data_IF_713588480610
#
_entry.id   IF_713588480610
#
_cell.length_a   1.000
_cell.length_b   1.000
_cell.length_c   1.000
_cell.angle_alpha   90.00
_cell.angle_beta   90.00
_cell.angle_gamma   90.00
#
_symmetry.space_group_name_H-M   'P 1'
#
loop_
_entity.id
_entity.type
_entity.pdbx_description
1 polymer ?
#
# COMPACT_ATOMS: atom_id res chain seq x y z
N UNK A 1 31.09 -7.48 -29.09
CA UNK A 1 30.28 -6.72 -29.10
C UNK A 1 29.59 -6.93 -28.02
N UNK A 2 29.74 -5.82 -26.62
CA UNK A 2 29.05 -5.78 -25.51
C UNK A 2 27.67 -4.87 -25.69
N UNK A 3 26.42 -4.80 -25.96
CA UNK A 3 25.81 -4.29 -25.76
C UNK A 3 25.58 -3.14 -25.24
N UNK A 4 25.97 -2.02 -25.59
CA UNK A 4 25.69 -0.46 -25.12
C UNK A 4 24.91 -0.58 -24.12
N UNK A 5 25.20 0.31 -23.21
CA UNK A 5 24.26 1.24 -22.23
C UNK A 5 23.39 1.03 -21.53
N UNK A 6 22.65 0.10 -21.25
CA UNK A 6 22.34 0.63 -19.88
C UNK A 6 22.52 0.96 -18.83
N UNK A 7 22.66 2.85 -18.58
CA UNK A 7 22.75 3.64 -17.76
C UNK A 7 21.63 2.93 -16.86
N UNK A 8 22.45 1.93 -15.58
CA UNK A 8 20.82 2.27 -14.37
C UNK A 8 20.85 3.74 -14.09
N UNK A 9 19.66 4.06 -14.49
CA UNK A 9 19.40 5.40 -13.85
C UNK A 9 19.79 5.27 -12.15
N UNK A 10 20.42 5.88 -11.79
CA UNK A 10 20.56 6.36 -10.45
C UNK A 10 19.50 7.50 -10.27
N UNK A 11 18.30 6.39 -9.51
CA UNK A 11 17.01 7.48 -9.47
C UNK A 11 15.65 6.55 -9.17
N UNK A 12 15.44 5.35 -8.71
CA UNK A 12 14.24 5.25 -8.17
C UNK A 12 14.67 5.52 -6.44
N UNK A 13 14.27 7.14 -5.86
CA UNK A 13 13.77 7.50 -4.76
C UNK A 13 12.37 6.70 -4.85
N UNK A 14 12.25 6.12 -3.92
CA UNK A 14 10.66 5.75 -4.02
C UNK A 14 9.75 6.79 -3.42
N UNK A 15 8.61 7.06 -4.01
CA UNK A 15 8.23 8.24 -3.68
C UNK A 15 7.12 7.45 -2.63
N UNK A 16 7.91 8.24 -1.12
CA UNK A 16 7.11 8.25 0.13
C UNK A 16 6.04 9.93 -0.08
N UNK A 17 4.81 9.37 0.20
CA UNK A 17 3.72 10.56 0.82
C UNK A 17 3.30 10.04 2.09
N UNK A 18 2.95 11.38 2.56
CA UNK A 18 2.16 11.48 3.62
C UNK A 18 0.92 11.92 3.71
N UNK A 19 -0.25 11.51 4.67
CA UNK A 19 -1.64 12.02 4.65
C UNK A 19 -1.76 11.46 6.27
N UNK A 20 -2.71 12.66 7.05
CA UNK A 20 -3.68 12.02 8.06
C UNK A 20 -4.75 11.39 7.94
N UNK A 21 -5.08 10.31 8.71
CA UNK A 21 -6.33 9.06 8.22
C UNK A 21 -7.44 9.77 9.30
N UNK A 22 -8.36 9.20 9.33
CA UNK A 22 -9.38 8.85 10.64
C UNK A 22 -9.57 7.52 11.38
N UNK A 23 -9.12 6.58 10.97
CA UNK A 23 -8.63 4.88 11.05
C UNK A 23 -7.54 4.60 10.17
N UNK A 24 -7.60 3.74 11.10
CA UNK A 24 -6.14 2.34 10.36
C UNK A 24 -6.43 0.97 10.55
N UNK A 25 -7.95 1.00 11.39
CA UNK A 25 -8.51 -0.19 11.58
C UNK A 25 -9.59 -0.55 11.21
N UNK A 26 -10.04 -1.77 10.45
CA UNK A 26 -10.84 -2.23 9.58
C UNK A 26 -11.36 -3.31 10.14
N UNK A 27 -12.69 -3.41 10.71
CA UNK A 27 -13.02 -4.90 10.88
C UNK A 27 -13.13 -6.05 9.98
N UNK A 28 -12.48 -6.91 11.02
CA UNK A 28 -12.56 -8.25 9.95
C UNK A 28 -13.24 -8.94 9.79
N UNK A 29 -13.82 -9.65 8.92
CA UNK A 29 -14.67 -10.90 8.24
C UNK A 29 -14.05 -11.95 8.04
N UNK A 30 -15.02 -13.30 7.73
CA UNK A 30 -14.14 -14.39 6.94
C UNK A 30 -13.43 -15.11 7.76
N UNK A 31 -12.48 -15.79 7.17
CA UNK A 31 -11.07 -16.83 7.77
C UNK A 31 -10.29 -15.79 8.59
N UNK A 32 -10.46 -14.61 8.48
CA UNK A 32 -9.39 -13.57 9.57
C UNK A 32 -10.48 -13.20 11.15
N UNK A 33 -11.71 -13.33 11.01
CA UNK A 33 -12.62 -13.27 11.67
C UNK A 33 -12.71 -14.67 13.00
N UNK A 34 -12.68 -15.66 12.27
CA UNK A 34 -12.73 -17.08 12.73
C UNK A 34 -11.60 -17.74 13.03
N UNK A 35 -10.24 -16.90 12.88
CA UNK A 35 -9.19 -17.22 13.30
C UNK A 35 -8.79 -16.38 14.75
N UNK A 36 -9.92 -15.30 15.23
CA UNK A 36 -10.16 -14.59 16.08
C UNK A 36 -9.18 -13.16 16.05
N UNK A 37 -8.89 -12.81 14.81
CA UNK A 37 -8.59 -11.65 14.61
C UNK A 37 -10.24 -10.34 14.67
N UNK A 38 -9.81 -9.77 15.27
CA UNK A 38 -10.82 -8.35 14.81
C UNK A 38 -10.62 -7.28 14.16
N UNK A 39 -9.50 -6.92 14.22
CA UNK A 39 -9.58 -5.87 13.03
C UNK A 39 -8.09 -5.95 12.26
N UNK A 40 -7.69 -5.72 10.91
CA UNK A 40 -6.70 -5.38 10.16
C UNK A 40 -6.18 -3.83 10.07
N UNK A 41 -5.23 -4.22 9.93
CA UNK A 41 -3.85 -2.82 10.25
C UNK A 41 -3.71 -2.40 9.52
N UNK A 42 -4.22 -1.28 8.98
CA UNK A 42 -3.26 -0.09 7.00
C UNK A 42 -2.62 0.73 7.64
N UNK A 43 -1.91 0.77 8.23
CA UNK A 43 -1.10 2.16 8.87
C UNK A 43 -0.23 2.82 7.55
N UNK A 44 -0.39 2.14 6.03
CA UNK A 44 0.24 2.50 5.05
C UNK A 44 -1.27 2.63 3.44
N UNK A 45 -1.44 3.08 2.56
CA UNK A 45 -1.33 2.29 1.51
C UNK A 45 -1.23 3.11 -0.15
N UNK A 46 -1.11 2.32 -0.77
CA UNK A 46 -0.43 1.59 -2.15
C UNK A 46 1.32 0.87 -1.61
N UNK A 47 1.83 0.83 -2.53
CA UNK A 47 3.33 -0.24 -2.26
C UNK A 47 4.11 0.29 -3.22
N UNK A 48 5.84 0.42 -3.09
CA UNK A 48 6.83 0.72 -3.33
C UNK A 48 7.24 -0.59 -4.74
N UNK A 49 6.93 -1.87 -4.77
CA UNK A 49 7.25 -2.57 -4.88
C UNK A 49 6.77 -2.97 -6.86
N UNK A 50 5.10 -2.91 -6.23
CA UNK A 50 4.52 -3.93 -7.68
C UNK A 50 4.37 -4.95 -8.46
N UNK A 51 4.44 -5.53 -7.09
CA UNK A 51 4.44 -7.05 -7.41
C UNK A 51 3.24 -7.73 -8.23
N UNK A 52 3.67 -8.94 -9.05
CA UNK A 52 2.64 -8.93 -9.94
C UNK A 52 1.71 -9.70 -9.53
N UNK A 53 2.28 -10.48 -8.47
CA UNK A 53 1.23 -11.56 -7.72
C UNK A 53 0.32 -10.92 -6.64
N UNK A 54 0.37 -9.63 -6.63
CA UNK A 54 -0.33 -8.28 -5.36
C UNK A 54 -1.97 -8.31 -5.95
N UNK A 55 -2.56 -8.91 -5.43
CA UNK A 55 -4.24 -8.89 -5.49
C UNK A 55 -4.84 -7.63 -5.09
N UNK A 56 -4.21 -6.82 -4.60
CA UNK A 56 -4.77 -5.44 -3.72
C UNK A 56 -4.99 -4.77 -4.88
N UNK A 57 -4.24 -4.52 -5.65
CA UNK A 57 -4.88 -3.54 -6.99
C UNK A 57 -5.81 -4.03 -7.39
N UNK A 58 -6.67 -5.08 -7.70
CA UNK A 58 -7.38 -5.74 -7.90
C UNK A 58 -9.00 -4.82 -7.40
N UNK A 59 -8.66 -5.16 -5.85
CA UNK A 59 -9.76 -5.44 -4.88
C UNK A 59 -10.18 -2.91 -5.53
N UNK A 60 -9.23 -2.19 -5.81
CA UNK A 60 -10.02 -1.07 -5.82
C UNK A 60 -9.99 -0.20 -4.63
N UNK A 61 -11.36 0.70 -5.10
CA UNK A 61 -11.69 1.10 -4.10
C UNK A 61 -12.32 0.32 -2.77
N UNK A 62 -13.09 -1.02 -2.90
CA UNK A 62 -13.43 -1.74 -1.41
C UNK A 62 -12.32 -2.21 -0.54
N UNK A 63 -11.31 -2.16 -0.84
CA UNK A 63 -10.14 -2.22 -0.25
C UNK A 63 -9.40 -0.89 0.54
N UNK A 64 -10.14 -0.11 0.23
CA UNK A 64 -9.40 1.42 1.08
C UNK A 64 -8.56 2.52 0.13
N UNK A 65 -8.42 1.47 -0.92
CA UNK A 65 -7.98 2.38 -2.17
C UNK A 65 -8.15 3.38 -2.68
N UNK A 66 -7.67 4.65 -3.15
CA UNK A 66 -8.12 5.52 -3.60
C UNK A 66 -7.56 5.52 -5.58
N UNK A 67 -9.27 5.88 -6.46
CA UNK A 67 -8.74 5.61 -7.65
C UNK A 67 -7.20 5.77 -8.02
N UNK A 68 -6.16 6.69 -7.58
CA UNK A 68 -5.18 6.82 -7.64
C UNK A 68 -4.09 5.91 -7.31
N UNK A 69 -4.00 5.23 -6.27
CA UNK A 69 -3.63 3.94 -6.16
C UNK A 69 -3.76 2.83 -6.69
N UNK A 70 -4.78 2.65 -7.16
CA UNK A 70 -5.01 1.04 -7.91
C UNK A 70 -4.21 1.61 -8.83
N UNK A 71 -4.23 2.73 -9.57
CA UNK A 71 -3.85 3.10 -11.49
C UNK A 71 -2.06 3.05 -11.43
N UNK A 72 -1.92 3.40 -9.91
CA UNK A 72 -0.29 3.68 -10.13
C UNK A 72 0.37 2.81 -8.99
N UNK A 73 -0.23 1.67 -8.70
CA UNK A 73 -0.01 0.56 -7.83
C UNK A 73 1.77 0.20 -8.33
N UNK A 74 2.77 0.08 -7.05
CA UNK A 74 3.93 0.05 -7.09
C UNK A 74 4.88 1.52 -7.73
N UNK A 75 4.28 2.48 -7.28
CA UNK A 75 5.33 3.33 -7.94
C UNK A 75 5.48 4.56 -6.53
N UNK A 76 5.00 4.43 -5.62
CA UNK A 76 4.82 5.09 -4.70
C UNK A 76 3.37 4.26 -3.22
N UNK A 77 3.96 4.67 -1.71
CA UNK A 77 3.69 4.73 -0.33
C UNK A 77 3.28 5.47 -0.12
N UNK A 78 1.76 5.67 0.53
CA UNK A 78 1.54 7.16 1.31
C UNK A 78 1.27 6.34 2.58
N UNK A 79 2.20 6.98 3.42
CA UNK A 79 2.13 6.77 5.29
C UNK A 79 0.99 7.30 6.42
N UNK A 80 0.28 7.05 6.87
CA UNK A 80 0.05 7.61 7.81
C UNK A 80 0.05 8.21 9.16
N UNK A 81 0.51 9.90 9.33
CA UNK A 81 1.38 10.13 10.30
C UNK A 81 0.51 10.25 11.57
N UNK A 82 -0.48 10.10 12.06
CA UNK A 82 -1.32 9.75 13.01
C UNK A 82 -1.97 8.66 13.75
N UNK A 83 -1.02 7.34 12.41
CA UNK A 83 -0.87 6.11 12.97
C UNK A 83 -1.06 5.77 14.43
N UNK A 84 0.37 5.92 15.25
CA UNK A 84 0.31 5.43 16.67
C UNK A 84 -1.15 6.00 17.42
N UNK A 85 -1.89 7.31 16.89
CA UNK A 85 -2.81 7.89 17.79
C UNK A 85 -3.88 7.40 16.98
N UNK A 86 -4.39 6.57 15.99
CA UNK A 86 -5.46 5.21 15.39
C UNK A 86 -5.33 4.00 15.67
N UNK A 87 -4.20 3.71 16.88
CA UNK A 87 -4.50 2.22 16.82
C UNK A 87 -4.97 2.04 18.48
N UNK A 88 -5.40 3.58 19.05
CA UNK A 88 -5.75 2.74 20.66
C UNK A 88 -7.58 2.37 20.49
#
# INVERSE_FOLDING_TARGET
MLPSGRRAKLGSVWAVRETRAKSILTPVSGFLKQAGFTHSLTPARNCTYGCTYCYVPTMGIYGGLLPEDAKKWGQFTTFKTNAPELVS
#
